data_IF_272126376671
#
_entry.id   IF_272126376671
#
_cell.length_a   1.000
_cell.length_b   1.000
_cell.length_c   1.000
_cell.angle_alpha   90.00
_cell.angle_beta   90.00
_cell.angle_gamma   90.00
#
_symmetry.space_group_name_H-M   'P 1'
#
loop_
_entity.id
_entity.type
_entity.pdbx_description
1 polymer ?
#
# COMPACT_ATOMS: atom_id res chain seq x y z
N UNK A 1 -2.49 -18.43 4.99
CA UNK A 1 -1.00 -19.40 5.18
C UNK A 1 -0.55 -18.15 6.13
N UNK A 2 -0.40 -18.09 7.08
CA UNK A 2 1.29 -17.03 7.70
C UNK A 2 2.23 -17.16 6.92
N UNK A 3 3.01 -16.06 6.97
CA UNK A 3 4.12 -15.96 6.12
C UNK A 3 5.25 -15.34 6.83
N UNK A 4 6.25 -15.08 6.60
CA UNK A 4 7.83 -14.08 6.28
C UNK A 4 8.59 -13.72 5.58
N UNK A 5 9.17 -13.01 5.46
CA UNK A 5 10.32 -12.43 4.62
C UNK A 5 11.57 -11.77 5.39
N UNK A 6 12.07 -11.71 4.98
CA UNK A 6 13.52 -11.14 5.37
C UNK A 6 14.16 -10.63 4.54
N UNK A 7 14.20 -9.12 4.46
CA UNK A 7 14.95 -7.84 3.17
C UNK A 7 14.83 -6.89 3.68
N UNK A 8 15.73 -6.10 3.09
CA UNK A 8 16.04 -4.73 3.57
C UNK A 8 14.76 -4.21 2.18
N UNK A 9 13.74 -3.49 2.83
CA UNK A 9 12.76 -2.73 2.27
C UNK A 9 12.70 -1.02 2.00
N UNK A 10 13.42 -0.62 3.23
CA UNK A 10 13.48 0.90 3.49
C UNK A 10 14.80 1.58 2.67
N UNK A 11 15.66 0.59 2.61
CA UNK A 11 17.07 1.20 2.08
C UNK A 11 18.13 1.72 2.96
N UNK A 12 18.04 0.81 4.02
CA UNK A 12 18.83 1.79 5.36
C UNK A 12 20.01 0.47 5.30
N UNK A 13 20.41 -0.24 4.49
CA UNK A 13 20.92 -1.11 4.66
C UNK A 13 21.21 -2.55 5.75
N UNK A 14 20.08 -2.72 6.29
CA UNK A 14 19.79 -3.56 7.34
C UNK A 14 18.55 -4.33 6.77
N UNK A 15 18.17 -5.73 7.55
CA UNK A 15 17.15 -6.52 6.88
C UNK A 15 16.19 -6.13 8.18
N UNK A 16 14.67 -6.20 7.47
CA UNK A 16 13.62 -6.15 8.30
C UNK A 16 13.02 -7.45 8.27
N UNK A 17 12.28 -7.66 8.97
CA UNK A 17 11.36 -9.12 9.39
C UNK A 17 10.09 -8.56 8.63
N UNK A 18 9.73 -9.11 7.87
CA UNK A 18 8.01 -8.56 7.37
C UNK A 18 7.81 -10.18 7.62
N UNK A 19 6.00 -9.26 8.14
CA UNK A 19 5.54 -10.49 8.45
C UNK A 19 3.86 -10.45 7.85
N UNK A 20 3.30 -11.52 7.45
CA UNK A 20 1.53 -11.64 7.26
C UNK A 20 1.22 -12.83 8.14
N UNK A 21 0.25 -12.00 8.42
CA UNK A 21 -0.57 -13.01 9.48
C UNK A 21 -1.98 -13.27 9.20
N UNK A 22 -2.84 -14.10 9.26
CA UNK A 22 -4.31 -13.84 9.87
C UNK A 22 -4.71 -14.03 11.25
N UNK A 23 -5.37 -12.76 11.38
CA UNK A 23 -5.51 -12.85 12.69
C UNK A 23 -7.42 -13.73 12.75
N UNK A 24 -8.53 -13.95 14.10
CA UNK A 24 -8.91 -14.89 14.48
C UNK A 24 -10.24 -13.74 13.94
N UNK A 25 -9.96 -12.52 13.65
CA UNK A 25 -11.69 -11.72 13.25
C UNK A 25 -12.07 -11.79 12.00
N UNK A 26 -13.01 -11.61 11.42
CA UNK A 26 -13.32 -11.49 10.00
C UNK A 26 -12.60 -10.58 9.36
N UNK A 27 -12.06 -11.13 7.86
CA UNK A 27 -11.24 -10.31 7.05
C UNK A 27 -9.71 -9.84 8.00
N UNK A 28 -9.08 -10.70 8.93
CA UNK A 28 -8.48 -10.29 10.19
C UNK A 28 -6.95 -10.63 9.24
N UNK A 29 -6.40 -10.32 7.97
CA UNK A 29 -5.05 -10.72 7.55
C UNK A 29 -4.37 -9.37 7.88
N UNK A 30 -3.26 -9.14 8.63
CA UNK A 30 -2.11 -7.89 8.74
C UNK A 30 -0.77 -8.20 8.18
N UNK A 31 -0.16 -7.16 7.91
CA UNK A 31 1.27 -7.29 7.44
C UNK A 31 1.83 -6.53 8.29
N UNK A 32 3.02 -6.91 8.88
CA UNK A 32 4.03 -5.92 9.76
C UNK A 32 5.81 -6.03 9.28
N UNK A 33 5.96 -4.82 9.22
CA UNK A 33 7.55 -4.79 8.98
C UNK A 33 7.59 -3.89 10.07
N UNK A 34 8.61 -4.83 10.41
CA UNK A 34 9.58 -5.05 11.70
C UNK A 34 11.16 -4.82 11.70
N UNK A 35 11.60 -3.60 12.32
CA UNK A 35 13.02 -3.44 12.66
C UNK A 35 13.60 -4.14 13.37
N UNK A 36 15.18 -4.59 13.57
CA UNK A 36 15.50 -4.73 14.69
C UNK A 36 16.53 -3.53 15.29
N UNK A 37 15.91 -3.40 16.70
CA UNK A 37 16.42 -2.00 17.27
C UNK A 37 18.03 -2.51 18.51
N UNK A 38 18.73 -1.25 18.34
CA UNK A 38 19.61 -1.56 19.25
C UNK A 38 19.61 -1.82 20.38
N UNK A 39 18.24 -1.86 21.27
CA UNK A 39 18.79 -2.73 21.94
C UNK A 39 18.17 -4.32 22.08
N UNK A 40 18.00 -4.89 21.29
CA UNK A 40 17.78 -5.94 21.15
C UNK A 40 16.07 -6.60 21.04
N UNK A 41 15.27 -5.93 21.02
CA UNK A 41 13.82 -5.73 20.88
C UNK A 41 13.19 -5.53 18.95
N UNK A 42 12.40 -5.78 18.71
CA UNK A 42 11.84 -5.67 17.18
C UNK A 42 10.80 -4.11 17.36
N UNK A 43 11.07 -3.19 16.56
CA UNK A 43 10.23 -2.07 16.84
C UNK A 43 9.86 -2.70 14.82
N UNK A 44 8.05 -1.83 15.68
CA UNK A 44 6.87 -1.85 14.40
C UNK A 44 7.49 -0.62 13.56
N UNK A 45 7.89 -0.67 12.60
CA UNK A 45 7.80 0.14 11.72
C UNK A 45 6.64 0.53 10.84
N UNK A 46 5.92 -0.28 10.45
CA UNK A 46 4.07 -0.72 9.85
C UNK A 46 3.55 -1.79 9.75
N UNK A 47 1.89 -1.46 10.24
CA UNK A 47 1.50 -2.52 10.19
C UNK A 47 -0.18 -2.39 9.86
N UNK A 48 -0.14 -2.74 8.25
CA UNK A 48 -1.38 -2.31 7.43
C UNK A 48 -1.56 -3.93 7.25
N UNK A 49 -2.45 -3.78 6.14
CA UNK A 49 -3.48 -4.87 5.52
C UNK A 49 -2.34 -5.59 4.37
N UNK A 50 -2.67 -6.81 3.99
CA UNK A 50 -1.35 -7.85 3.72
C UNK A 50 -1.03 -7.79 2.35
N UNK A 51 -1.80 -6.88 1.55
CA UNK A 51 -1.38 -6.44 0.00
C UNK A 51 -0.35 -5.40 0.16
N UNK A 52 0.75 -5.72 -0.17
CA UNK A 52 1.77 -4.89 -0.27
C UNK A 52 2.66 -4.19 -1.54
N UNK A 53 2.66 -3.66 -1.84
CA UNK A 53 4.27 -3.55 -3.28
C UNK A 53 4.62 -2.66 -2.51
N UNK A 54 6.37 -3.37 -2.45
CA UNK A 54 7.51 -2.45 -2.19
C UNK A 54 8.18 -1.71 -3.21
N UNK A 55 8.90 -0.70 -3.29
CA UNK A 55 9.73 -0.11 -4.19
C UNK A 55 11.15 0.17 -3.92
N UNK A 56 11.94 0.17 -4.27
CA UNK A 56 13.75 0.22 -4.09
C UNK A 56 13.82 2.13 -3.44
N UNK A 57 13.22 2.89 -3.32
CA UNK A 57 13.20 3.95 -2.82
C UNK A 57 12.26 4.19 -1.26
N UNK A 58 12.30 2.88 -0.98
CA UNK A 58 11.12 2.98 0.80
C UNK A 58 9.79 3.32 0.10
N UNK A 59 9.02 3.51 -0.70
CA UNK A 59 8.09 3.69 -0.79
C UNK A 59 7.24 2.20 -0.39
N UNK A 60 6.49 2.30 -0.27
CA UNK A 60 5.25 0.74 0.19
C UNK A 60 3.77 1.57 -0.69
N UNK A 61 3.35 0.71 -1.22
CA UNK A 61 1.69 0.88 -1.82
C UNK A 61 1.12 -0.57 -1.27
N UNK A 62 -0.14 0.17 -0.19
CA UNK A 62 -0.49 -0.38 0.68
C UNK A 62 -2.26 -0.53 -0.22
N UNK A 63 -2.93 -1.44 -0.70
CA UNK A 63 -3.89 -1.49 -1.15
C UNK A 63 -5.06 -2.31 -0.07
N UNK A 64 -6.18 -1.08 -0.59
CA UNK A 64 -7.39 -1.59 0.35
C UNK A 64 -7.77 -2.86 0.40
N UNK A 65 -8.42 -3.81 1.90
CA UNK A 65 -8.57 -5.19 1.53
C UNK A 65 -10.32 -4.84 1.66
N UNK A 66 -10.99 -4.22 2.26
CA UNK A 66 -12.26 -4.04 2.19
C UNK A 66 -12.88 -3.45 1.63
N UNK A 67 -12.65 -2.32 0.38
CA UNK A 67 -13.22 -1.71 -0.41
C UNK A 67 -13.08 -1.60 -1.92
N UNK A 68 -13.61 -2.11 -2.33
CA UNK A 68 -13.33 -1.68 -3.98
C UNK A 68 -13.59 0.14 -4.67
N UNK A 69 -13.86 0.42 -3.74
CA UNK A 69 -13.83 2.18 -4.06
C UNK A 69 -15.56 2.51 -5.23
N UNK A 70 -14.90 3.04 -5.83
CA UNK A 70 -15.90 3.79 -6.76
C UNK A 70 -15.86 3.20 -8.33
N UNK A 71 -14.25 2.94 -8.36
CA UNK A 71 -14.13 1.84 -9.43
C UNK A 71 -14.09 0.63 -9.70
N UNK A 72 -14.33 -0.98 -8.44
CA UNK A 72 -14.72 -1.74 -8.51
C UNK A 72 -13.37 -2.78 -8.70
N UNK A 73 -13.37 -3.18 -9.48
CA UNK A 73 -12.03 -4.47 -9.95
C UNK A 73 -11.38 -3.65 -11.02
N UNK A 74 -11.71 -2.05 -11.93
CA UNK A 74 -11.24 -1.43 -12.69
C UNK A 74 -9.69 -0.32 -12.15
N UNK A 75 -10.26 -0.32 -10.72
CA UNK A 75 -9.19 0.34 -9.76
C UNK A 75 -9.24 0.12 -8.41
N UNK A 76 -8.33 -0.33 -7.86
CA UNK A 76 -8.37 -1.07 -6.22
C UNK A 76 -7.80 0.10 -5.45
N UNK A 77 -8.23 0.79 -4.59
CA UNK A 77 -7.91 1.83 -3.75
C UNK A 77 -6.91 1.45 -3.23
N UNK A 78 -5.96 2.50 -2.85
CA UNK A 78 -4.47 2.27 -1.83
C UNK A 78 -4.59 3.37 -1.25
N UNK A 79 -3.37 2.87 -0.26
CA UNK A 79 -2.46 3.76 0.59
C UNK A 79 -1.03 4.33 -0.06
N UNK A 80 -0.39 5.19 -0.18
CA UNK A 80 1.10 5.59 -0.36
C UNK A 80 1.65 5.62 1.08
N UNK A 81 2.72 5.07 1.20
CA UNK A 81 3.36 4.99 2.78
C UNK A 81 5.31 5.51 1.85
N UNK A 82 5.97 6.20 3.48
CA UNK A 82 7.09 6.53 2.47
C UNK A 82 7.87 6.32 4.25
N UNK A 83 9.58 5.44 3.65
CA UNK A 83 9.92 5.52 4.88
C UNK A 83 10.45 6.98 5.63
N UNK A 84 10.70 7.11 6.57
CA UNK A 84 11.42 8.19 7.56
C UNK A 84 12.34 7.81 8.12
N UNK A 85 13.67 7.88 7.85
CA UNK A 85 14.70 7.64 8.89
C UNK A 85 15.03 7.87 10.14
N UNK A 86 14.03 9.37 10.46
CA UNK A 86 14.41 9.84 11.78
C UNK A 86 13.39 9.11 12.28
N UNK A 87 12.29 8.74 12.73
CA UNK A 87 11.67 7.96 13.52
C UNK A 87 11.47 6.35 13.40
N UNK A 88 12.29 5.85 12.38
CA UNK A 88 12.63 4.63 11.65
C UNK A 88 10.89 3.94 11.51
N UNK A 89 9.88 4.76 10.66
CA UNK A 89 8.77 4.15 10.85
C UNK A 89 8.19 4.55 9.16
N UNK A 90 7.28 3.81 8.65
CA UNK A 90 6.61 4.22 7.37
C UNK A 90 5.60 5.26 7.30
N UNK A 91 5.62 6.45 6.93
CA UNK A 91 4.61 7.37 7.13
C UNK A 91 3.29 7.38 5.72
N UNK A 92 2.39 7.62 6.30
CA UNK A 92 1.39 8.27 4.95
C UNK A 92 1.52 9.06 3.91
N UNK A 93 1.67 8.88 2.94
CA UNK A 93 1.58 10.09 2.70
C UNK A 93 0.58 10.80 1.48
N UNK A 94 0.02 9.62 0.96
CA UNK A 94 -1.63 9.86 0.20
C UNK A 94 -2.45 8.69 0.05
N UNK A 95 -3.39 9.00 -0.13
CA UNK A 95 -4.62 7.87 -0.07
C UNK A 95 -4.76 8.18 -1.61
N UNK A 96 -5.33 7.22 -2.43
CA UNK A 96 -5.88 6.83 -3.81
C UNK A 96 -7.00 6.23 -3.97
N UNK A 97 -7.58 6.14 -4.71
CA UNK A 97 -8.88 6.22 -4.99
C UNK A 97 -9.51 6.15 -6.06
N UNK A 98 -10.71 5.82 -7.06
CA UNK A 98 -11.04 6.07 -8.41
C UNK A 98 -12.10 6.01 -8.84
N UNK A 99 -13.16 6.77 -10.06
CA UNK A 99 -14.29 6.75 -9.69
C UNK A 99 -14.47 5.56 -11.37
N UNK A 100 -15.19 5.06 -11.53
CA UNK A 100 -15.72 4.33 -12.70
C UNK A 100 -17.17 4.79 -13.18
N UNK A 101 -16.96 5.61 -14.42
CA UNK A 101 -18.76 6.21 -14.57
C UNK A 101 -19.47 5.08 -14.90
N UNK A 102 -18.90 3.83 -15.44
CA UNK A 102 -19.67 2.86 -15.90
C UNK A 102 -20.21 2.16 -14.71
N UNK A 103 -19.89 2.03 -13.32
CA UNK A 103 -20.42 1.92 -12.64
C UNK A 103 -21.55 2.32 -11.32
N UNK A 104 -21.59 3.38 -12.35
CA UNK A 104 -22.84 4.80 -12.24
C UNK A 104 -22.34 6.25 -12.17
N UNK A 105 -23.30 6.66 -12.95
CA UNK A 105 -23.32 8.66 -12.90
C UNK A 105 -23.47 9.87 -11.85
N UNK A 106 -23.52 9.19 -10.69
CA UNK A 106 -23.86 9.67 -9.36
C UNK A 106 -23.43 8.74 -8.11
N UNK A 107 -22.88 9.47 -7.22
CA UNK A 107 -21.99 8.75 -6.14
C UNK A 107 -22.99 8.68 -5.21
N UNK A 108 -23.96 7.83 -4.76
CA UNK A 108 -25.17 7.71 -3.87
C UNK A 108 -24.29 7.45 -2.35
N UNK A 109 -22.80 7.30 -2.29
CA UNK A 109 -22.43 7.46 -1.05
C UNK A 109 -22.12 8.85 -0.33
N UNK A 110 -21.79 9.77 -1.27
CA UNK A 110 -21.50 10.97 -1.37
C UNK A 110 -23.05 12.21 -1.79
N UNK A 111 -23.98 12.23 -1.31
CA UNK A 111 -25.09 12.99 -1.22
C UNK A 111 -25.42 12.96 -2.90
N UNK A 112 -25.27 11.45 -3.95
CA UNK A 112 -25.53 11.64 -5.31
C UNK A 112 -25.07 12.63 -6.03
N UNK A 113 -23.72 13.24 -5.99
CA UNK A 113 -23.19 13.76 -6.73
C UNK A 113 -22.79 13.58 -7.56
N UNK A 114 -22.48 14.00 -8.65
CA UNK A 114 -22.94 13.26 -10.05
C UNK A 114 -21.46 13.05 -10.57
N UNK A 115 -20.83 12.48 -11.38
CA UNK A 115 -19.51 11.84 -12.06
C UNK A 115 -18.68 12.88 -12.94
N UNK A 116 -17.87 13.88 -12.35
CA UNK A 116 -17.20 15.23 -12.83
C UNK A 116 -16.52 15.45 -13.99
N UNK A 117 -17.89 14.84 -14.85
CA UNK A 117 -17.52 14.82 -16.63
C UNK A 117 -16.64 16.08 -16.80
N UNK A 118 -16.50 16.93 -16.64
CA UNK A 118 -15.55 18.17 -17.24
C UNK A 118 -14.27 17.51 -16.48
N UNK A 119 -14.09 16.70 -15.29
CA UNK A 119 -12.56 16.57 -15.27
C UNK A 119 -11.86 15.42 -16.43
N UNK A 120 -13.09 14.18 -16.77
CA UNK A 120 -12.42 13.49 -17.28
C UNK A 120 -12.30 13.72 -19.31
N UNK A 121 -11.28 14.86 -19.02
CA UNK A 121 -10.83 15.47 -20.48
C UNK A 121 -10.18 14.18 -21.65
N UNK A 122 -9.78 13.21 -21.26
CA UNK A 122 -9.84 12.25 -22.43
C UNK A 122 -11.02 11.01 -22.91
N UNK A 123 -12.32 11.16 -21.65
CA UNK A 123 -13.52 10.46 -21.48
C UNK A 123 -13.20 9.08 -21.65
N UNK A 124 -12.46 8.73 -20.85
CA UNK A 124 -11.92 7.57 -20.48
C UNK A 124 -12.73 6.70 -19.68
N UNK A 125 -13.65 7.38 -18.75
CA UNK A 125 -14.71 7.00 -17.94
C UNK A 125 -14.27 6.76 -16.65
N UNK A 126 -13.15 7.34 -16.25
CA UNK A 126 -12.56 7.04 -15.02
C UNK A 126 -11.69 8.51 -14.53
N UNK A 127 -12.05 8.95 -13.71
CA UNK A 127 -11.32 9.88 -12.49
C UNK A 127 -10.75 8.94 -11.46
N UNK A 128 -9.80 10.26 -10.73
CA UNK A 128 -8.91 9.99 -9.80
C UNK A 128 -8.81 10.76 -8.93
N UNK A 129 -8.68 10.38 -7.59
CA UNK A 129 -8.45 11.18 -6.38
C UNK A 129 -7.40 10.86 -5.42
N UNK A 130 -6.45 11.91 -5.22
CA UNK A 130 -5.68 11.87 -4.54
C UNK A 130 -5.97 12.87 -3.38
N UNK A 131 -5.53 12.17 -2.14
CA UNK A 131 -6.46 12.81 -0.84
C UNK A 131 -4.96 12.39 0.39
N UNK A 132 -4.91 13.40 0.93
CA UNK A 132 -4.28 13.73 1.84
C UNK A 132 -4.42 12.67 2.82
N UNK A 133 -2.89 12.23 3.72
CA UNK A 133 -3.50 11.24 4.97
C UNK A 133 -4.75 12.00 5.94
N UNK A 134 -4.63 13.26 5.97
CA UNK A 134 -5.74 14.11 7.24
C UNK A 134 -7.06 13.75 7.17
N UNK A 135 -7.99 13.21 6.02
CA UNK A 135 -9.30 12.68 5.46
C UNK A 135 -9.43 12.33 4.18
N UNK A 136 -10.36 11.70 4.27
CA UNK A 136 -11.06 11.32 2.89
C UNK A 136 -11.54 13.13 1.85
N UNK A 137 -10.96 13.38 0.79
CA UNK A 137 -11.53 14.67 0.42
C UNK A 137 -11.80 14.35 -0.84
N UNK A 138 -12.79 14.09 -1.59
CA UNK A 138 -13.58 13.42 -3.21
C UNK A 138 -14.07 14.95 -3.85
N UNK A 139 -13.45 15.91 -3.20
CA UNK A 139 -13.64 17.12 -4.11
C UNK A 139 -12.74 17.71 -4.78
N UNK A 140 -12.06 17.19 -5.39
CA UNK A 140 -10.66 17.22 -6.41
C UNK A 140 -10.62 16.63 -7.16
N UNK A 141 -11.41 15.70 -7.81
CA UNK A 141 -11.24 14.47 -9.29
C UNK A 141 -9.77 15.48 -10.06
N UNK A 142 -8.97 14.63 -10.27
CA UNK A 142 -7.76 14.33 -11.66
C UNK A 142 -8.33 13.80 -12.62
N UNK A 143 -7.40 14.07 -13.76
CA UNK A 143 -7.63 13.29 -14.70
C UNK A 143 -6.72 12.27 -15.23
N UNK A 144 -6.71 11.08 -15.65
CA UNK A 144 -5.65 9.69 -15.78
C UNK A 144 -4.38 10.44 -16.04
N UNK A 145 -4.04 11.78 -16.80
CA UNK A 145 -3.07 12.07 -17.13
C UNK A 145 -2.32 12.48 -15.88
N UNK A 146 -3.16 13.56 -14.94
CA UNK A 146 -2.72 14.06 -13.88
C UNK A 146 -2.18 12.91 -12.77
N UNK A 147 -3.14 12.04 -12.37
CA UNK A 147 -2.84 11.26 -11.73
C UNK A 147 -1.78 10.18 -11.86
N UNK A 148 -1.16 10.10 -13.31
CA UNK A 148 -0.06 9.29 -13.93
C UNK A 148 1.48 10.13 -13.61
N UNK A 149 1.11 11.48 -13.51
CA UNK A 149 2.17 12.04 -13.77
C UNK A 149 2.29 12.47 -11.92
N UNK A 150 1.39 12.78 -11.23
CA UNK A 150 1.55 12.42 -9.85
C UNK A 150 2.35 11.14 -9.27
N UNK A 151 1.71 9.75 -10.04
CA UNK A 151 2.34 8.77 -9.11
C UNK A 151 3.45 8.25 -10.00
N UNK A 152 4.18 8.71 -10.92
CA UNK A 152 5.37 9.16 -11.70
C UNK A 152 6.45 9.71 -10.90
N UNK A 153 5.66 11.39 -10.38
CA UNK A 153 6.89 11.57 -9.41
C UNK A 153 6.86 11.10 -7.83
N UNK A 154 6.43 10.06 -7.72
CA UNK A 154 6.28 9.83 -6.19
C UNK A 154 6.55 8.50 -6.17
N UNK A 155 7.02 8.02 -7.94
CA UNK A 155 7.90 6.87 -7.80
C UNK A 155 9.12 7.54 -7.81
N UNK A 156 9.41 8.38 -8.64
CA UNK A 156 10.66 8.88 -8.93
C UNK A 156 11.92 7.86 -9.75
N UNK A 157 11.24 6.99 -10.96
CA UNK A 157 11.86 6.12 -11.21
C UNK A 157 12.21 4.43 -10.52
N UNK A 158 11.81 4.54 -9.61
CA UNK A 158 11.82 3.09 -8.54
C UNK A 158 11.22 2.38 -9.31
N UNK A 159 11.96 0.95 -8.65
CA UNK A 159 11.65 0.10 -8.93
C UNK A 159 10.90 -0.92 -8.41
N UNK A 160 10.17 -1.65 -8.69
CA UNK A 160 8.99 -2.77 -7.95
C UNK A 160 10.00 -3.65 -6.93
N UNK A 161 10.00 -4.03 -5.81
CA UNK A 161 10.91 -4.88 -5.35
C UNK A 161 10.10 -6.56 -4.63
N UNK A 162 11.00 -7.39 -5.73
CA UNK A 162 10.26 -8.55 -5.71
C UNK A 162 10.68 -9.38 -3.96
N UNK A 163 9.77 -9.52 -2.99
CA UNK A 163 9.31 -9.92 -1.76
C UNK A 163 9.89 -11.58 -1.94
N UNK A 164 11.07 -12.20 -1.18
CA UNK A 164 10.99 -13.67 -0.63
C UNK A 164 10.11 -14.10 -0.03
N UNK A 165 9.03 -14.54 0.09
CA UNK A 165 7.81 -15.10 1.14
C UNK A 165 8.05 -16.51 1.25
N UNK A 166 8.22 -16.79 3.04
CA UNK A 166 8.32 -17.98 3.36
C UNK A 166 7.11 -18.91 4.12
N UNK A 167 6.35 -19.79 4.13
CA UNK A 167 5.56 -20.12 4.93
C UNK A 167 5.93 -20.15 6.29
N UNK A 168 5.24 -19.46 7.14
CA UNK A 168 5.83 -19.55 8.82
C UNK A 168 5.41 -21.06 9.24
N UNK A 169 6.55 -21.72 9.30
CA UNK A 169 6.76 -23.03 9.65
C UNK A 169 7.91 -23.13 11.11
N UNK A 170 7.92 -23.67 11.97
CA UNK A 170 8.95 -24.24 12.38
C UNK A 170 10.53 -25.01 11.86
N UNK A 171 10.38 -25.29 10.74
CA UNK A 171 11.43 -25.75 9.66
C UNK A 171 11.89 -24.67 9.17
N UNK A 172 11.13 -23.80 8.73
CA UNK A 172 11.41 -22.15 7.92
C UNK A 172 12.67 -21.79 9.06
N UNK A 173 11.47 -21.64 10.12
CA UNK A 173 12.16 -21.05 11.83
C UNK A 173 13.63 -21.05 11.66
N UNK A 174 13.80 -22.13 11.52
CA UNK A 174 14.97 -23.23 11.88
C UNK A 174 16.05 -22.57 10.84
N UNK A 175 16.12 -22.81 9.37
CA UNK A 175 16.32 -22.52 8.43
C UNK A 175 17.28 -21.57 8.21
N UNK A 176 15.86 -19.99 8.41
CA UNK A 176 16.64 -18.57 9.05
C UNK A 176 17.82 -18.49 10.01
N UNK A 177 17.81 -19.50 10.96
CA UNK A 177 18.85 -19.50 11.74
C UNK A 177 20.00 -19.79 11.36
N UNK A 178 19.72 -20.89 10.87
CA UNK A 178 20.96 -21.41 10.20
C UNK A 178 21.60 -20.62 8.87
N UNK A 179 21.06 -19.58 8.40
CA UNK A 179 21.26 -19.28 7.60
C UNK A 179 20.95 -19.61 5.82
N UNK A 180 20.35 -20.60 6.49
CA UNK A 180 19.69 -21.75 4.91
C UNK A 180 18.77 -21.57 4.24
N UNK A 181 18.02 -20.31 4.80
CA UNK A 181 16.55 -20.43 3.95
C UNK A 181 17.05 -20.71 2.31
N UNK A 182 16.59 -20.71 1.42
CA UNK A 182 16.44 -21.05 -0.29
C UNK A 182 16.27 -20.07 -1.18
#
# INVERSE_FOLDING_TARGET
MDSFAVQDVDGDGRQELLFSCSNTYTAGMSAYILSYQEDGSLGIQLLEFPTLTFYDNGLIQVYAHHSQGMAGESFWPYSLYRYDPQTDRYEMTAMVDAWDRSLGETNPLWNNIPYPAETDVRNTGMVYYIMSPDGLDYSHPVDQSDYQAWLDSQLEGAQEQTISWYSLTSGNAQALREGNLP
#
